data_IF_906466374450
#
_entry.id   IF_906466374450
#
_cell.length_a   1.000
_cell.length_b   1.000
_cell.length_c   1.000
_cell.angle_alpha   90.00
_cell.angle_beta   90.00
_cell.angle_gamma   90.00
#
_symmetry.space_group_name_H-M   'P 1'
#
loop_
_entity.id
_entity.type
_entity.pdbx_description
1 polymer ?
#
# COMPACT_ATOMS: atom_id res chain seq x y z
N UNK A 1 4.52 1.92 -1.41
CA UNK A 1 4.78 0.67 -0.62
C UNK A 1 4.76 -0.61 -1.56
N UNK A 2 4.03 -0.08 -2.97
CA UNK A 2 3.64 -1.51 -4.16
C UNK A 2 4.89 -1.30 -5.37
N UNK A 3 5.85 -0.58 -4.56
CA UNK A 3 7.20 0.11 -5.74
C UNK A 3 8.50 -1.20 -4.99
N UNK A 4 8.05 -2.01 -4.08
CA UNK A 4 9.13 -2.63 -2.84
C UNK A 4 9.91 -2.20 -2.35
N UNK A 5 9.41 -0.87 -2.15
CA UNK A 5 10.54 -0.07 -0.85
C UNK A 5 9.94 -0.15 0.28
N UNK A 6 11.00 -0.60 0.85
CA UNK A 6 10.77 -0.80 3.03
C UNK A 6 10.33 0.24 3.56
N UNK A 7 10.09 -0.12 4.51
CA UNK A 7 9.17 0.74 5.58
C UNK A 7 10.41 1.91 6.45
N UNK A 8 10.25 2.18 6.72
CA UNK A 8 11.63 3.29 7.71
C UNK A 8 10.97 4.20 8.84
N UNK A 9 10.77 3.97 10.10
CA UNK A 9 10.53 4.57 10.94
C UNK A 9 11.37 5.98 11.46
N UNK A 10 13.03 5.43 11.88
CA UNK A 10 13.14 6.55 12.60
C UNK A 10 14.62 7.04 11.65
N UNK A 11 14.83 6.87 10.85
CA UNK A 11 15.52 7.79 9.91
C UNK A 11 14.60 9.05 9.29
N UNK A 12 13.44 8.51 8.88
CA UNK A 12 12.29 9.63 8.28
C UNK A 12 10.98 9.76 8.47
N UNK A 13 11.13 10.40 9.93
CA UNK A 13 10.12 10.05 10.95
C UNK A 13 8.83 11.22 10.14
N UNK A 14 7.66 10.63 10.32
CA UNK A 14 6.92 11.36 10.06
C UNK A 14 6.04 12.76 10.27
N UNK A 15 6.97 13.10 11.33
CA UNK A 15 7.10 14.43 12.02
C UNK A 15 7.42 15.31 10.77
N UNK A 16 8.57 14.94 10.02
CA UNK A 16 9.66 15.63 8.85
C UNK A 16 8.83 15.70 7.58
N UNK A 17 7.90 15.22 7.77
CA UNK A 17 6.88 14.78 5.62
C UNK A 17 6.96 15.28 4.89
N UNK A 18 6.82 16.99 5.78
CA UNK A 18 6.52 18.13 4.52
C UNK A 18 7.74 18.50 4.23
N UNK A 19 9.25 18.53 5.17
CA UNK A 19 10.24 18.41 4.46
C UNK A 19 11.07 17.72 3.81
N UNK A 20 10.82 17.07 3.79
CA UNK A 20 11.03 15.55 2.70
C UNK A 20 10.36 15.45 1.66
N UNK A 21 9.32 15.85 1.68
CA UNK A 21 8.40 16.23 0.37
C UNK A 21 9.23 17.24 -0.46
N UNK A 22 9.69 18.34 0.52
CA UNK A 22 10.17 19.39 -0.59
C UNK A 22 11.40 19.27 -1.03
N UNK A 23 11.93 18.70 -0.07
CA UNK A 23 13.69 18.37 -0.60
C UNK A 23 13.67 16.92 -1.39
N UNK A 24 13.03 16.06 -1.51
CA UNK A 24 13.04 14.96 -2.16
C UNK A 24 14.25 14.28 -1.00
N UNK A 25 13.49 12.22 -1.14
CA UNK A 25 14.33 11.97 0.01
C UNK A 25 15.93 11.36 -1.14
N UNK A 26 16.60 11.49 -0.51
CA UNK A 26 18.03 10.69 -1.26
C UNK A 26 17.77 9.53 -1.41
N UNK A 27 18.10 8.63 -3.24
CA UNK A 27 17.74 7.34 -3.68
C UNK A 27 18.06 6.44 -2.86
N UNK A 28 19.29 6.22 -1.75
CA UNK A 28 19.46 5.43 -1.28
C UNK A 28 18.43 4.74 0.31
N UNK A 29 17.72 5.92 0.73
CA UNK A 29 16.71 5.58 1.14
C UNK A 29 15.51 4.83 1.13
N UNK A 30 15.45 4.25 -0.40
CA UNK A 30 14.80 4.08 -1.57
C UNK A 30 15.23 1.94 -1.10
N UNK A 31 16.29 2.27 -0.73
CA UNK A 31 16.90 0.66 -1.43
C UNK A 31 17.91 0.38 0.57
N UNK A 32 18.18 1.08 0.63
CA UNK A 32 19.82 0.89 1.70
C UNK A 32 19.47 0.94 3.57
N UNK A 33 17.67 2.18 3.54
CA UNK A 33 17.71 2.21 5.12
C UNK A 33 16.26 1.91 5.04
N UNK A 34 15.77 0.53 5.81
CA UNK A 34 14.19 -0.43 5.65
C UNK A 34 15.04 -0.93 7.11
N UNK A 35 13.37 -0.39 7.52
CA UNK A 35 13.23 -1.21 8.97
C UNK A 35 12.37 -2.61 8.76
N UNK A 36 11.69 -3.02 7.17
CA UNK A 36 10.76 -3.90 6.97
C UNK A 36 11.27 -3.62 5.24
N UNK A 37 10.76 -4.66 4.57
CA UNK A 37 11.28 -4.93 3.14
C UNK A 37 9.79 -5.45 2.93
N UNK A 38 9.00 -4.91 1.85
CA UNK A 38 7.83 -5.46 1.37
C UNK A 38 7.72 -6.53 0.51
N UNK A 39 7.34 -7.87 1.04
CA UNK A 39 7.65 -8.77 0.23
C UNK A 39 6.40 -9.33 -0.44
N UNK A 40 5.24 -9.05 -0.10
CA UNK A 40 3.85 -9.49 -1.29
C UNK A 40 3.37 -8.13 -1.10
N UNK A 41 1.97 -8.07 -1.61
CA UNK A 41 0.87 -7.12 -1.93
C UNK A 41 -0.25 -7.72 -2.58
N UNK A 42 -1.41 -7.82 -1.78
CA UNK A 42 -2.68 -8.75 -2.19
C UNK A 42 -3.71 -7.62 -2.21
N UNK A 43 -4.64 -7.94 -2.87
CA UNK A 43 -5.96 -7.28 -3.08
C UNK A 43 -7.20 -8.14 -2.66
N UNK A 44 -8.01 -7.98 -1.75
CA UNK A 44 -9.34 -8.29 -1.71
C UNK A 44 -10.56 -7.32 -1.76
N UNK A 45 -11.51 -8.06 -2.33
CA UNK A 45 -12.71 -7.62 -2.23
C UNK A 45 -13.36 -7.30 -1.24
N UNK A 46 -13.28 -6.33 -0.20
CA UNK A 46 -14.14 -6.04 0.82
C UNK A 46 -15.50 -6.44 1.12
N UNK A 47 -16.10 -5.78 0.43
CA UNK A 47 -17.68 -5.99 -0.16
C UNK A 47 -18.09 -7.76 -0.47
N UNK A 48 -17.10 -8.31 -1.06
CA UNK A 48 -17.34 -9.66 -1.14
C UNK A 48 -17.23 -10.90 -0.10
N UNK A 49 -15.66 -10.29 0.28
CA UNK A 49 -14.85 -10.97 1.20
C UNK A 49 -14.31 -10.69 2.55
N UNK A 50 -15.50 -10.53 3.12
CA UNK A 50 -15.19 -9.62 4.47
C UNK A 50 -14.29 -10.70 5.52
N UNK A 51 -15.21 -11.83 5.46
CA UNK A 51 -14.13 -12.90 5.98
C UNK A 51 -12.31 -13.19 5.41
N UNK A 52 -11.96 -13.20 4.35
CA UNK A 52 -10.44 -12.97 4.34
C UNK A 52 -10.01 -11.39 4.22
N UNK A 53 -10.70 -10.32 5.04
CA UNK A 53 -10.09 -8.95 5.05
C UNK A 53 -10.05 -9.33 6.89
N UNK A 54 -10.57 -9.91 7.63
CA UNK A 54 -10.55 -10.27 9.36
C UNK A 54 -9.31 -11.07 8.81
N UNK A 55 -8.82 -12.47 8.22
CA UNK A 55 -8.42 -13.34 7.91
C UNK A 55 -6.66 -12.25 7.61
N UNK A 56 -6.96 -11.70 6.35
CA UNK A 56 -5.53 -11.07 6.83
C UNK A 56 -5.18 -9.97 7.83
N UNK A 57 -6.26 -9.52 8.66
CA UNK A 57 -5.81 -8.71 10.00
C UNK A 57 -5.41 -9.46 11.12
N UNK A 58 -5.49 -10.47 10.80
CA UNK A 58 -5.28 -11.55 11.93
C UNK A 58 -3.81 -11.94 11.42
N UNK A 59 -3.60 -12.51 10.06
CA UNK A 59 -2.37 -12.94 9.78
C UNK A 59 -1.20 -11.11 9.84
N UNK A 60 -1.67 -10.22 8.97
CA UNK A 60 -0.61 -9.02 8.81
C UNK A 60 -1.13 -8.24 9.82
N UNK A 61 -1.65 -7.85 11.14
CA UNK A 61 -2.19 -7.47 11.92
C UNK A 61 -3.31 -5.84 11.03
N UNK A 62 -2.95 -5.54 10.22
CA UNK A 62 -3.38 -4.42 9.22
C UNK A 62 -3.99 -4.87 8.02
N UNK A 63 -5.22 -4.04 7.18
CA UNK A 63 -5.13 -3.81 5.85
C UNK A 63 -5.31 -2.49 5.32
N UNK A 64 -4.86 -1.90 4.46
CA UNK A 64 -5.13 -0.64 3.58
C UNK A 64 -6.58 -0.40 3.50
N UNK A 65 -7.07 0.63 3.41
CA UNK A 65 -8.38 1.20 2.21
C UNK A 65 -8.54 2.47 2.19
N UNK A 66 -9.31 2.84 1.08
CA UNK A 66 -9.60 3.73 0.84
C UNK A 66 -11.12 4.06 0.99
N UNK A 67 -11.92 5.04 1.53
CA UNK A 67 -13.25 5.79 1.47
C UNK A 67 -13.24 7.67 0.90
N UNK A 68 -14.42 7.77 1.01
CA UNK A 68 -14.39 9.59 0.65
C UNK A 68 -15.11 9.73 2.08
N UNK A 69 -14.15 10.58 2.69
CA UNK A 69 -14.28 10.82 4.22
C UNK A 69 -15.07 12.74 3.51
N UNK A 70 -16.15 12.60 4.43
CA UNK A 70 -16.73 13.69 4.79
C UNK A 70 -16.91 14.00 6.52
N UNK A 71 -16.43 15.26 6.86
CA UNK A 71 -16.65 15.78 8.40
C UNK A 71 -17.93 15.46 9.07
N UNK A 72 -19.31 15.63 8.29
CA UNK A 72 -20.70 15.73 8.79
C UNK A 72 -21.17 14.21 8.87
N UNK A 73 -20.24 13.00 8.49
CA UNK A 73 -20.55 11.32 8.44
C UNK A 73 -19.69 10.99 9.45
N UNK A 74 -19.05 11.60 10.11
CA UNK A 74 -18.28 11.71 11.21
C UNK A 74 -18.59 11.90 12.98
N UNK A 75 -19.01 11.28 13.82
CA UNK A 75 -20.00 11.59 14.55
C UNK A 75 -18.62 10.93 16.06
N UNK A 76 -19.14 11.79 17.39
CA UNK A 76 -18.79 11.29 19.06
C UNK A 76 -20.08 10.42 19.14
N UNK A 77 -19.73 9.18 19.40
CA UNK A 77 -20.68 8.49 19.87
C UNK A 77 -20.53 8.24 21.44
N UNK A 78 -21.38 9.03 22.21
CA UNK A 78 -21.50 9.00 23.75
C UNK A 78 -21.88 7.65 24.46
N UNK A 79 -22.44 6.76 23.46
CA UNK A 79 -22.97 5.47 23.98
C UNK A 79 -21.40 4.33 23.95
N UNK A 80 -20.80 4.60 23.35
CA UNK A 80 -19.46 3.79 22.81
C UNK A 80 -18.62 4.62 23.10
N UNK A 81 -17.59 5.50 23.40
CA UNK A 81 -16.81 6.83 23.31
C UNK A 81 -16.22 6.38 22.99
N UNK A 82 -16.86 6.42 21.38
CA UNK A 82 -15.07 6.74 19.98
C UNK A 82 -16.14 7.66 19.41
N UNK A 83 -15.26 7.88 18.10
CA UNK A 83 -16.04 8.18 16.85
C UNK A 83 -16.39 7.21 16.01
N UNK A 84 -17.52 7.40 15.16
CA UNK A 84 -18.02 6.35 14.62
C UNK A 84 -18.41 6.93 12.95
N UNK A 85 -18.10 6.24 12.12
CA UNK A 85 -18.45 6.88 10.64
C UNK A 85 -19.17 5.34 9.87
N UNK A 86 -20.18 6.59 9.23
CA UNK A 86 -21.40 6.08 8.22
C UNK A 86 -21.39 7.10 6.93
N UNK A 87 -21.62 6.27 6.12
CA UNK A 87 -22.53 7.48 5.25
C UNK A 87 -23.37 6.35 3.89
N UNK A 88 -24.50 6.78 3.03
CA UNK A 88 -25.71 6.69 2.25
C UNK A 88 -24.93 7.15 1.10
N UNK A 89 -24.03 7.80 0.91
CA UNK A 89 -23.15 8.27 -0.64
C UNK A 89 -21.87 9.11 -0.41
N UNK A 90 -21.47 8.50 -1.47
CA UNK A 90 -19.38 9.42 -2.12
C UNK A 90 -19.71 11.12 -1.40
N UNK A 91 -19.44 11.66 -0.22
CA UNK A 91 -18.88 12.78 -0.34
C UNK A 91 -17.13 13.22 0.16
N UNK A 92 -16.65 14.21 0.59
CA UNK A 92 -15.85 14.91 0.39
C UNK A 92 -14.40 14.73 -0.47
N UNK A 93 -13.60 14.50 0.66
CA UNK A 93 -12.22 13.80 -0.31
C UNK A 93 -11.99 12.56 -0.11
N UNK A 94 -10.96 11.59 -0.88
CA UNK A 94 -10.44 10.23 -0.79
C UNK A 94 -9.75 10.61 0.57
N UNK A 95 -9.37 9.64 1.27
CA UNK A 95 -8.73 9.39 2.44
C UNK A 95 -8.24 8.02 2.61
N UNK A 96 -6.83 7.56 2.95
CA UNK A 96 -6.48 6.27 3.08
C UNK A 96 -6.42 5.99 4.66
N UNK A 97 -6.39 4.75 4.93
CA UNK A 97 -6.66 4.71 6.39
C UNK A 97 -6.08 3.24 6.39
N UNK A 98 -5.97 2.55 7.44
CA UNK A 98 -5.92 1.00 8.06
C UNK A 98 -6.91 0.38 8.56
N UNK A 99 -7.30 -0.66 8.43
CA UNK A 99 -8.24 -1.72 9.10
C UNK A 99 -7.68 -1.99 10.22
N UNK A 100 -7.81 -2.59 11.35
CA UNK A 100 -6.55 -2.75 12.48
C UNK A 100 -7.31 -3.97 13.30
N UNK A 101 -9.11 -4.27 13.16
CA UNK A 101 -9.86 -5.02 13.88
C UNK A 101 -11.28 -4.74 13.28
N UNK A 102 -11.93 -5.45 13.92
CA UNK A 102 -13.53 -5.37 13.59
C UNK A 102 -14.17 -5.61 14.76
N UNK A 103 -15.71 -5.74 14.83
CA UNK A 103 -16.60 -6.09 15.66
C UNK A 103 -17.76 -6.31 15.21
N UNK A 104 -18.07 -7.58 14.71
CA UNK A 104 -19.56 -8.21 14.33
C UNK A 104 -20.95 -7.60 15.20
N UNK A 105 -21.06 -7.68 16.58
CA UNK A 105 -21.85 -7.10 17.14
C UNK A 105 -21.84 -5.53 17.78
N UNK A 106 -20.97 -4.75 16.76
CA UNK A 106 -20.62 -3.05 16.91
C UNK A 106 -22.32 -2.85 16.82
N UNK A 107 -22.57 -2.26 18.04
CA UNK A 107 -24.21 -2.08 17.39
C UNK A 107 -24.49 -0.73 16.79
N UNK A 108 -25.47 -0.64 15.76
CA UNK A 108 -25.69 0.38 14.48
C UNK A 108 -26.32 1.52 15.08
N UNK A 109 -26.83 1.21 17.11
CA UNK A 109 -27.54 2.41 17.42
C UNK A 109 -26.22 3.41 17.85
N UNK A 110 -24.93 3.01 17.77
CA UNK A 110 -24.09 3.80 17.81
C UNK A 110 -23.48 5.03 17.83
N UNK A 111 -23.88 4.90 16.17
CA UNK A 111 -23.73 6.02 15.34
C UNK A 111 -24.68 6.80 15.35
N UNK A 112 -23.55 7.70 15.46
CA UNK A 112 -24.82 9.32 15.74
C UNK A 112 -25.16 9.76 14.51
N UNK A 113 -27.09 10.61 14.39
CA UNK A 113 -27.20 11.13 13.40
C UNK A 113 -27.70 10.00 12.19
N UNK A 114 -27.19 9.40 11.08
CA UNK A 114 -27.14 8.47 10.00
C UNK A 114 -26.80 7.08 10.65
N UNK A 115 -27.57 6.37 10.44
CA UNK A 115 -27.60 4.37 11.35
C UNK A 115 -27.77 3.95 10.20
N UNK A 116 -26.60 2.81 10.04
CA UNK A 116 -26.70 1.97 9.34
C UNK A 116 -27.38 0.86 9.52
N UNK A 117 -28.15 -0.08 8.83
CA UNK A 117 -29.23 -0.90 8.75
C UNK A 117 -28.68 -2.34 9.56
N UNK A 118 -27.54 -2.56 9.50
CA UNK A 118 -27.09 -3.42 10.26
C UNK A 118 -26.04 -3.11 11.27
N UNK A 119 -25.62 -3.93 12.24
CA UNK A 119 -25.03 -4.07 13.41
C UNK A 119 -23.48 -4.60 12.31
N UNK A 120 -22.32 -4.14 13.04
CA UNK A 120 -20.85 -4.71 12.60
C UNK A 120 -20.32 -3.51 12.42
N UNK A 121 -19.13 -3.24 12.43
CA UNK A 121 -17.73 -2.07 12.40
C UNK A 121 -16.65 -2.56 12.39
N UNK A 122 -15.80 -1.98 11.33
CA UNK A 122 -14.60 -2.12 11.41
C UNK A 122 -13.76 -0.96 12.54
N UNK A 123 -12.91 -1.19 12.82
CA UNK A 123 -12.06 -0.45 13.54
C UNK A 123 -10.84 0.09 12.79
N UNK A 124 -10.95 1.37 12.52
CA UNK A 124 -10.28 1.88 11.25
C UNK A 124 -8.91 2.84 12.35
N UNK A 125 -7.51 2.15 12.05
CA UNK A 125 -6.35 3.19 12.49
C UNK A 125 -6.34 4.99 11.26
N UNK A 126 -6.49 6.01 12.27
CA UNK A 126 -6.22 7.27 11.25
C UNK A 126 -4.75 7.51 10.98
N UNK A 127 -4.73 8.63 10.29
CA UNK A 127 -3.01 9.12 10.61
C UNK A 127 -3.45 10.75 11.21
N UNK A 128 -4.45 11.79 12.06
CA UNK A 128 -4.48 12.47 12.21
C UNK A 128 -4.48 12.73 13.45
N UNK A 129 -3.66 11.61 14.58
CA UNK A 129 -2.69 12.00 15.38
C UNK A 129 -4.27 11.99 16.76
N UNK A 130 -3.59 12.37 17.73
CA UNK A 130 -4.39 12.25 18.92
C UNK A 130 -5.89 12.42 19.11
N UNK A 131 -6.44 13.55 17.86
CA UNK A 131 -7.24 13.68 17.73
C UNK A 131 -8.65 12.78 17.59
N UNK A 132 -7.94 12.10 16.28
CA UNK A 132 -9.17 10.86 16.27
C UNK A 132 -8.05 9.89 15.22
N UNK A 133 -7.42 9.17 16.14
CA UNK A 133 -6.16 8.10 16.28
C UNK A 133 -6.88 6.99 15.59
N UNK A 134 -8.10 6.22 15.86
CA UNK A 134 -9.16 5.23 16.00
C UNK A 134 -10.81 6.10 15.75
N UNK A 135 -11.40 4.94 14.88
CA UNK A 135 -12.89 5.29 14.56
C UNK A 135 -13.33 4.25 14.11
N UNK A 136 -15.02 3.71 14.92
CA UNK A 136 -15.48 2.67 14.30
C UNK A 136 -16.37 2.97 13.07
N UNK A 137 -15.71 2.37 11.97
CA UNK A 137 -16.58 2.70 10.43
C UNK A 137 -17.71 1.27 10.29
N UNK A 138 -18.94 1.51 10.09
CA UNK A 138 -19.87 0.41 9.73
C UNK A 138 -19.35 0.16 8.36
N UNK A 139 -20.26 -1.80 8.34
CA UNK A 139 -19.83 -2.22 7.24
C UNK A 139 -20.63 -2.17 6.37
N UNK A 140 -21.73 -1.14 6.61
CA UNK A 140 -22.79 -0.78 5.39
C UNK A 140 -22.10 0.44 5.08
N UNK A 141 -21.13 1.44 5.13
CA UNK A 141 -20.38 2.23 4.56
C UNK A 141 -20.04 2.80 3.24
N UNK A 142 -20.71 3.07 2.51
CA UNK A 142 -21.10 3.03 1.16
C UNK A 142 -19.70 3.69 0.17
N UNK A 143 -19.05 4.42 0.92
CA UNK A 143 -18.08 5.69 0.46
C UNK A 143 -16.78 4.24 0.41
N UNK A 144 -16.48 3.32 1.38
CA UNK A 144 -15.63 2.31 1.40
C UNK A 144 -15.50 1.63 0.31
N UNK A 145 -14.16 2.19 -0.15
CA UNK A 145 -13.64 1.31 -1.86
C UNK A 145 -13.76 -0.30 -1.53
N UNK A 146 -13.87 -0.98 -2.75
CA UNK A 146 -13.98 -2.14 -2.75
C UNK A 146 -13.00 -3.26 -2.53
N UNK A 147 -11.69 -2.39 -2.81
CA UNK A 147 -10.27 -2.93 -2.17
C UNK A 147 -9.56 -2.37 -1.63
N UNK A 148 -9.50 -3.54 -0.33
CA UNK A 148 -8.32 -3.52 0.49
C UNK A 148 -6.91 -4.03 0.02
N UNK A 149 -6.53 -3.73 0.68
CA UNK A 149 -5.00 -4.24 -0.03
C UNK A 149 -4.25 -4.41 1.47
N UNK A 150 -3.41 -5.60 0.96
CA UNK A 150 -2.72 -6.45 2.07
C UNK A 150 -1.34 -6.19 1.88
N UNK A 151 -0.13 -5.63 2.74
CA UNK A 151 1.12 -5.68 2.86
C UNK A 151 1.80 -6.41 3.67
N UNK A 152 2.69 -7.49 3.42
CA UNK A 152 3.19 -8.51 3.45
C UNK A 152 4.25 -7.84 3.72
N UNK A 153 4.79 -7.50 5.00
CA UNK A 153 6.51 -7.10 5.28
C UNK A 153 7.03 -8.07 5.63
N UNK A 154 8.75 -8.31 5.90
CA UNK A 154 9.96 -9.15 6.16
C UNK A 154 10.99 -8.26 7.07
N UNK A 155 11.38 -8.45 7.89
CA UNK A 155 12.68 -7.92 8.15
C UNK A 155 13.95 -8.03 7.33
N UNK A 156 13.78 -9.11 6.47
CA UNK A 156 14.67 -9.74 5.60
C UNK A 156 14.47 -10.32 4.18
N UNK A 157 14.37 -9.62 3.06
CA UNK A 157 14.35 -10.09 2.20
C UNK A 157 15.24 -10.99 1.25
N UNK A 158 16.12 -11.59 2.07
CA UNK A 158 17.32 -12.06 0.97
C UNK A 158 18.01 -11.11 0.22
N UNK A 159 17.81 -9.79 -0.04
CA UNK A 159 17.89 -8.98 -1.27
C UNK A 159 18.94 -7.43 -0.52
N UNK A 160 19.78 -7.39 -1.09
CA UNK A 160 20.63 -6.10 -0.85
C UNK A 160 20.13 -5.25 -1.42
N UNK A 161 19.68 -5.29 -2.48
CA UNK A 161 19.33 -4.18 -3.66
C UNK A 161 17.73 -4.28 -4.81
N UNK A 162 17.09 -3.19 -4.73
CA UNK A 162 16.26 -3.47 -5.85
C UNK A 162 16.09 -2.38 -7.06
N UNK A 163 16.82 -2.37 -8.20
CA UNK A 163 16.33 -2.03 -8.85
C UNK A 163 15.28 -1.73 -10.25
N UNK A 164 14.94 -0.45 -10.08
CA UNK A 164 13.43 -0.31 -10.48
C UNK A 164 13.21 1.48 -11.27
N UNK A 165 12.40 1.47 -12.36
CA UNK A 165 12.49 2.79 -12.91
C UNK A 165 11.25 3.36 -13.17
N UNK A 166 10.14 2.54 -13.03
CA UNK A 166 8.49 2.97 -12.38
C UNK A 166 8.21 2.66 -11.59
N UNK A 167 8.90 2.76 -10.37
CA UNK A 167 8.22 2.66 -8.87
C UNK A 167 7.15 1.69 -8.88
N UNK A 168 6.99 0.32 -9.95
CA UNK A 168 5.76 -0.51 -9.84
C UNK A 168 4.21 0.48 -10.05
N UNK A 169 4.25 1.55 -10.69
CA UNK A 169 3.13 2.03 -11.34
C UNK A 169 2.91 2.00 -12.74
N UNK A 170 1.76 1.95 -13.34
CA UNK A 170 1.94 1.20 -14.52
C UNK A 170 1.72 2.92 -14.75
N UNK A 171 2.37 3.41 -15.60
CA UNK A 171 2.87 5.23 -16.47
C UNK A 171 2.28 5.24 -16.99
N UNK A 172 2.37 4.14 -18.52
CA UNK A 172 2.46 4.14 -20.08
C UNK A 172 2.51 2.70 -20.15
N UNK A 173 0.86 2.25 -21.35
CA UNK A 173 0.90 1.18 -22.03
C UNK A 173 1.37 1.28 -23.44
N UNK A 174 2.04 0.55 -24.23
CA UNK A 174 2.46 0.13 -25.55
C UNK A 174 1.55 -0.85 -25.62
N UNK A 175 0.81 -0.77 -26.76
CA UNK A 175 -0.18 -2.24 -27.44
C UNK A 175 0.45 -2.64 -28.53
N UNK A 176 1.77 -2.16 -28.80
CA UNK A 176 2.37 -2.69 -29.96
C UNK A 176 4.02 -2.48 -29.79
N UNK A 177 4.27 -3.00 -29.05
CA UNK A 177 5.51 -3.20 -27.84
C UNK A 177 5.65 -4.57 -28.39
N UNK A 178 6.79 -5.14 -29.14
CA UNK A 178 7.24 -6.62 -28.59
C UNK A 178 8.87 -7.04 -27.34
N UNK A 179 9.02 -5.70 -27.50
CA UNK A 179 10.79 -5.80 -26.13
C UNK A 179 9.94 -4.30 -25.90
N UNK A 180 11.36 -4.68 -25.05
CA UNK A 180 11.57 -3.23 -23.90
C UNK A 180 12.60 -3.87 -22.98
N UNK A 181 13.82 -2.73 -22.82
CA UNK A 181 14.54 -2.95 -21.83
C UNK A 181 14.43 -2.17 -20.90
N UNK A 182 15.14 -2.51 -19.74
CA UNK A 182 15.55 -1.31 -18.83
C UNK A 182 16.95 -1.52 -18.50
N UNK A 183 18.00 -0.15 -18.32
CA UNK A 183 18.91 -0.19 -17.93
C UNK A 183 19.66 0.11 -16.54
N UNK A 184 20.22 -0.93 -15.53
CA UNK A 184 20.82 -0.01 -14.96
C UNK A 184 21.91 0.19 -14.39
N UNK A 185 22.96 1.07 -13.03
CA UNK A 185 23.57 0.98 -12.69
C UNK A 185 24.02 0.29 -11.39
N UNK A 186 24.77 -0.76 -11.62
CA UNK A 186 24.79 -1.86 -9.93
C UNK A 186 25.86 -1.06 -8.89
N UNK A 187 25.04 -1.17 -7.66
CA UNK A 187 25.49 -0.09 -6.64
C UNK A 187 26.18 -1.73 -6.01
N UNK A 188 27.40 -1.52 -5.93
CA UNK A 188 28.39 -2.65 -4.96
C UNK A 188 28.76 -2.00 -3.37
N UNK A 189 28.63 -3.33 -2.82
CA UNK A 189 29.34 -2.86 -1.30
C UNK A 189 30.62 -3.01 -1.41
N UNK A 190 30.98 -1.89 -0.32
CA UNK A 190 32.38 -1.45 -0.36
C UNK A 190 33.03 -3.17 -0.01
N UNK A 191 34.24 -3.28 -0.91
CA UNK A 191 34.96 -4.18 -0.20
C UNK A 191 34.04 -5.66 -1.22
N UNK A 192 33.05 -4.92 -1.81
CA UNK A 192 32.67 -6.36 -2.62
C UNK A 192 32.94 -6.19 -4.32
N UNK A 193 33.48 -6.96 -5.37
CA UNK A 193 33.60 -6.64 -6.56
C UNK A 193 32.79 -7.11 -7.52
N UNK A 194 31.61 -7.73 -6.98
CA UNK A 194 30.63 -7.67 -7.82
C UNK A 194 28.49 -7.59 -6.84
N UNK A 195 27.79 -7.72 -8.06
CA UNK A 195 26.61 -8.34 -7.25
C UNK A 195 26.19 -9.74 -7.90
N UNK A 196 24.96 -10.57 -7.31
CA UNK A 196 24.49 -11.66 -8.01
C UNK A 196 22.58 -11.03 -7.77
N UNK A 197 22.86 -11.00 -9.87
CA UNK A 197 20.81 -11.09 -9.51
C UNK A 197 19.99 -12.17 -9.63
N UNK A 198 19.63 -11.99 -8.66
CA UNK A 198 18.61 -12.89 -8.09
C UNK A 198 17.24 -13.18 -8.13
N UNK A 199 16.68 -12.24 -9.06
CA UNK A 199 15.07 -12.08 -8.96
C UNK A 199 14.83 -11.25 -10.24
N UNK A 200 14.00 -11.22 -11.28
CA UNK A 200 13.30 -10.25 -11.79
C UNK A 200 11.75 -10.37 -11.66
N UNK A 201 11.19 -9.22 -11.94
CA UNK A 201 10.33 -8.98 -11.97
C UNK A 201 9.14 -8.59 -13.12
N UNK A 202 8.07 -8.74 -13.38
CA UNK A 202 7.80 -8.37 -14.89
C UNK A 202 6.25 -8.00 -14.33
N UNK A 203 5.69 -6.95 -14.36
CA UNK A 203 4.15 -6.83 -14.79
C UNK A 203 3.70 -6.87 -15.74
N UNK A 204 2.30 -7.26 -15.90
CA UNK A 204 1.49 -8.07 -17.16
C UNK A 204 0.16 -7.22 -16.90
N UNK A 205 -0.88 -6.65 -17.86
CA UNK A 205 -1.43 -5.82 -17.70
C UNK A 205 -3.38 -6.93 -18.27
N UNK A 206 -2.31 -7.62 -18.36
CA UNK A 206 -3.74 -9.00 -18.54
C UNK A 206 -3.35 -10.55 -17.87
N UNK A 207 -4.34 -10.99 -17.10
CA UNK A 207 -4.03 -12.70 -16.79
C UNK A 207 -4.39 -13.36 -17.82
N UNK A 208 -4.03 -13.51 -18.84
CA UNK A 208 -3.39 -14.34 -19.90
C UNK A 208 -2.27 -15.04 -20.08
N UNK A 209 -2.28 -16.36 -21.03
CA UNK A 209 -1.50 -17.06 -20.84
C UNK A 209 -0.55 -16.37 -21.85
N UNK A 210 0.43 -15.53 -21.49
CA UNK A 210 1.59 -14.43 -22.15
C UNK A 210 2.71 -15.17 -22.11
N UNK A 211 3.50 -16.06 -22.94
CA UNK A 211 4.80 -16.26 -23.46
C UNK A 211 6.05 -15.32 -23.32
N UNK A 212 6.96 -14.67 -22.51
CA UNK A 212 7.85 -14.06 -22.25
C UNK A 212 9.37 -14.40 -22.26
N UNK A 213 10.44 -13.62 -22.62
CA UNK A 213 11.51 -13.94 -21.79
C UNK A 213 12.30 -12.86 -21.64
N UNK A 214 12.90 -13.40 -20.69
CA UNK A 214 14.09 -12.09 -19.75
C UNK A 214 15.10 -12.47 -20.26
N UNK A 215 15.98 -11.55 -21.40
CA UNK A 215 17.21 -11.56 -21.67
C UNK A 215 17.93 -10.87 -20.63
N UNK A 216 19.19 -11.05 -20.35
CA UNK A 216 20.38 -10.38 -19.27
C UNK A 216 21.59 -9.77 -19.83
N UNK A 217 21.70 -8.63 -19.87
CA UNK A 217 23.01 -8.23 -20.69
C UNK A 217 24.13 -7.12 -19.73
N UNK A 218 24.93 -7.67 -19.77
CA UNK A 218 26.14 -6.96 -18.81
C UNK A 218 27.21 -6.45 -19.50
N UNK A 219 28.06 -5.35 -19.29
CA UNK A 219 29.01 -5.06 -19.88
C UNK A 219 28.91 -3.64 -21.01
N UNK A 220 27.51 -3.10 -21.06
CA UNK A 220 26.89 -2.54 -21.93
C UNK A 220 27.53 -1.39 -22.34
N UNK A 221 27.67 -1.14 -23.43
CA UNK A 221 29.00 0.04 -23.81
C UNK A 221 28.02 1.00 -24.64
N UNK A 222 26.34 0.61 -24.82
CA UNK A 222 25.51 2.13 -25.01
C UNK A 222 24.88 2.12 -24.32
N UNK A 223 24.27 3.10 -23.31
CA UNK A 223 23.37 2.98 -22.61
C UNK A 223 21.48 3.10 -22.74
N UNK A 224 22.05 3.85 -24.13
CA UNK A 224 20.52 4.35 -24.72
C UNK A 224 20.10 3.71 -26.08
N UNK A 225 20.93 2.62 -26.41
CA UNK A 225 20.73 1.80 -27.37
C UNK A 225 21.78 0.14 -26.71
N UNK A 226 21.09 -0.32 -25.68
CA UNK A 226 21.26 -1.04 -25.12
C UNK A 226 21.49 -2.80 -25.80
N UNK A 227 20.84 -2.65 -27.24
CA UNK A 227 20.91 -3.78 -27.66
C UNK A 227 21.66 -3.80 -29.21
N UNK A 228 22.40 -2.70 -29.25
CA UNK A 228 22.88 -2.07 -30.34
C UNK A 228 24.43 -2.61 -30.60
#
# INVERSE_FOLDING_TARGET
>A
LAQWIGATENTVPYSKANDTIKQGLSGEFAYSYKDAHLHNVYQINIKENTSGVKEAIMEHGAVGVMYYHSDYNMSWSRKSDCYTYYDTARAGGGHAVMIVGWNDNFSKDNFEGLKPSNDGAWLIRNSWGSYCDYFWMSYDTFSLENTAWVFDFVTNDGFDNNYQLDGGIETYRSSNVLSGANVFTTQKKSGIDYEVLKAVSVSMSQAADVKYTVDIYTNLTNLNNPLS
#
